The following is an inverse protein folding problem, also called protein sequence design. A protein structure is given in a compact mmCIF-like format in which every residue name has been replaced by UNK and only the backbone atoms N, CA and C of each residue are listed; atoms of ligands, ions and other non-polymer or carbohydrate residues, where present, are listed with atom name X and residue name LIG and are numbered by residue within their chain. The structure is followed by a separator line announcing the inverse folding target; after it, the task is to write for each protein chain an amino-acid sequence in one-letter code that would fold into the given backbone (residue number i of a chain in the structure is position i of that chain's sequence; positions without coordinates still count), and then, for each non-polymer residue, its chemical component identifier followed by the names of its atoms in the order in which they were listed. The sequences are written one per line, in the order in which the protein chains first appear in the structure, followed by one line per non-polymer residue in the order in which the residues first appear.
data_IF_879012921770
#
_entry.id   IF_879012921770
#
_cell.length_a   1.000
_cell.length_b   1.000
_cell.length_c   1.000
_cell.angle_alpha   90.00
_cell.angle_beta   90.00
_cell.angle_gamma   90.00
#
_symmetry.space_group_name_H-M   'P 1'
#
loop_
_entity.id
_entity.type
_entity.pdbx_description
1 polymer ?
#
# COMPACT_ATOMS: atom_id res chain seq x y z
N UNK A 1 -8.45 -6.33 -12.15
CA UNK A 1 -7.75 -7.14 -10.98
C UNK A 1 -7.92 -8.08 -11.02
N UNK A 2 -6.87 -8.98 -10.69
CA UNK A 2 -6.93 -11.03 -10.32
C UNK A 2 -7.25 -10.78 -8.77
N UNK A 3 -8.26 -11.30 -8.20
CA UNK A 3 -8.04 -11.39 -6.70
C UNK A 3 -7.40 -13.08 -6.27
N UNK A 4 -7.25 -13.04 -5.14
CA UNK A 4 -6.79 -14.19 -4.29
C UNK A 4 -7.29 -15.16 -4.82
N UNK A 5 -8.29 -15.07 -4.52
CA UNK A 5 -9.53 -16.57 -5.04
C UNK A 5 -9.07 -16.97 -6.59
N UNK A 6 -9.05 -16.34 -7.47
CA UNK A 6 -8.49 -16.58 -8.69
C UNK A 6 -7.49 -17.42 -8.80
N UNK A 7 -6.32 -16.52 -8.23
CA UNK A 7 -5.03 -16.74 -8.12
C UNK A 7 -5.04 -18.67 -7.67
N UNK A 8 -5.76 -18.60 -6.74
CA UNK A 8 -5.43 -20.10 -6.19
C UNK A 8 -6.88 -21.29 -6.91
N UNK A 9 -7.47 -20.38 -7.80
CA UNK A 9 -8.65 -21.33 -8.63
C UNK A 9 -7.51 -21.78 -9.59
N UNK A 10 -6.91 -20.73 -10.12
CA UNK A 10 -5.85 -21.34 -11.26
C UNK A 10 -4.88 -21.97 -11.30
N UNK A 11 -3.85 -22.02 -9.78
CA UNK A 11 -2.69 -22.50 -9.36
C UNK A 11 -3.60 -23.95 -9.17
N UNK A 12 -4.79 -24.39 -8.76
CA UNK A 12 -5.53 -25.76 -8.20
C UNK A 12 -5.80 -26.28 -9.39
N UNK A 13 -6.26 -25.70 -10.69
CA UNK A 13 -6.21 -26.38 -12.04
C UNK A 13 -4.87 -26.41 -12.63
N UNK A 14 -3.66 -26.02 -12.45
CA UNK A 14 -2.63 -25.90 -12.88
C UNK A 14 -1.70 -27.15 -12.40
N UNK A 15 -2.25 -27.79 -11.19
CA UNK A 15 -1.70 -28.66 -9.97
C UNK A 15 -2.66 -30.29 -10.60
N UNK A 16 -3.41 -30.17 -11.37
CA UNK A 16 -5.12 -30.92 -11.70
C UNK A 16 -5.56 -31.30 -10.20
N UNK A 17 -6.05 -30.49 -9.23
CA UNK A 17 -6.68 -30.49 -7.97
C UNK A 17 -7.65 -28.95 -8.36
N UNK A 18 -8.69 -29.25 -8.84
CA UNK A 18 -9.60 -28.19 -9.03
C UNK A 18 -10.35 -27.89 -7.99
N UNK A 19 -11.17 -29.27 -7.32
CA UNK A 19 -11.65 -29.34 -6.31
C UNK A 19 -10.96 -28.78 -4.45
N UNK A 20 -9.62 -28.67 -4.98
CA UNK A 20 -8.83 -28.60 -3.82
C UNK A 20 -8.99 -29.31 -2.84
N UNK A 21 -8.98 -30.51 -2.90
CA UNK A 21 -8.86 -32.29 -2.21
C UNK A 21 -7.72 -32.11 -1.69
N UNK A 22 -6.47 -32.14 -2.08
CA UNK A 22 -5.15 -32.20 -2.19
C UNK A 22 -4.34 -31.27 -1.44
N UNK A 23 -4.34 -29.95 -2.07
CA UNK A 23 -3.92 -29.31 -1.54
C UNK A 23 -5.13 -28.14 -0.75
N UNK A 24 -5.76 -28.40 0.19
CA UNK A 24 -6.29 -27.01 0.59
C UNK A 24 -5.88 -25.45 0.73
N UNK A 25 -7.44 -25.21 0.53
CA UNK A 25 -6.91 -23.59 0.50
C UNK A 25 -6.19 -22.24 1.47
N UNK A 26 -6.46 -22.98 2.64
CA UNK A 26 -5.01 -22.03 3.67
C UNK A 26 -3.50 -22.63 3.12
N UNK A 27 -3.34 -24.06 2.83
CA UNK A 27 -2.17 -24.26 2.31
C UNK A 27 -1.93 -23.45 0.85
N UNK A 28 -2.55 -23.36 0.33
CA UNK A 28 -2.17 -22.78 -0.96
C UNK A 28 -2.23 -21.13 -1.03
N UNK A 29 -2.74 -20.99 0.00
CA UNK A 29 -2.68 -19.18 0.73
C UNK A 29 -1.13 -19.24 1.03
N UNK A 30 -0.36 -20.05 1.76
CA UNK A 30 0.78 -20.33 2.47
C UNK A 30 1.86 -20.57 1.26
N UNK A 31 1.93 -21.43 -0.02
CA UNK A 31 2.15 -20.87 -0.89
C UNK A 31 2.42 -19.81 -1.48
N UNK A 32 1.30 -19.16 -1.68
CA UNK A 32 1.65 -18.03 -2.42
C UNK A 32 2.24 -16.78 -1.43
N UNK A 33 2.16 -17.07 -0.60
CA UNK A 33 2.87 -15.82 0.44
C UNK A 33 4.58 -16.10 0.43
N UNK A 34 4.75 -17.27 0.54
CA UNK A 34 5.89 -17.81 -0.09
C UNK A 34 6.49 -17.02 -1.56
N UNK A 35 5.81 -17.40 -2.60
CA UNK A 35 6.41 -17.34 -3.68
C UNK A 35 6.36 -15.62 -3.67
N UNK A 36 5.43 -14.34 -2.62
CA UNK A 36 5.35 -13.49 -3.01
C UNK A 36 6.74 -12.90 -2.03
N UNK A 37 7.71 -13.42 -0.77
CA UNK A 37 8.65 -13.70 -0.48
C UNK A 37 9.47 -13.65 -0.76
N UNK A 38 9.77 -14.92 -1.98
CA UNK A 38 10.60 -14.98 -2.54
C UNK A 38 11.01 -13.90 -3.56
N UNK A 39 10.16 -12.95 -4.03
CA UNK A 39 10.49 -11.68 -4.72
C UNK A 39 11.06 -10.56 -3.75
N UNK A 40 10.65 -10.44 -2.84
CA UNK A 40 10.99 -9.42 -1.90
C UNK A 40 12.48 -10.20 -1.44
N UNK A 41 12.81 -11.23 -1.19
CA UNK A 41 14.07 -11.25 -0.83
C UNK A 41 14.89 -11.46 -2.34
N UNK A 42 14.28 -11.36 -3.51
CA UNK A 42 15.32 -10.72 -4.46
C UNK A 42 15.50 -9.61 -4.87
N UNK A 43 14.42 -8.82 -3.83
CA UNK A 43 14.84 -7.26 -3.77
C UNK A 43 13.82 -6.58 -5.47
N UNK A 44 12.78 -7.56 -4.85
CA UNK A 44 11.86 -6.86 -6.24
C UNK A 44 11.53 -5.75 -5.46
N UNK A 45 10.88 -4.85 -6.02
CA UNK A 45 10.33 -3.35 -5.58
C UNK A 45 8.75 -3.25 -6.16
N UNK A 46 7.72 -2.95 -6.33
CA UNK A 46 6.87 -2.16 -6.78
C UNK A 46 6.73 -0.92 -7.27
N UNK A 47 6.50 -0.12 -8.06
CA UNK A 47 6.29 0.94 -8.39
C UNK A 47 5.30 1.69 -7.21
N UNK A 48 5.16 2.38 -6.39
CA UNK A 48 3.74 3.22 -5.71
C UNK A 48 3.29 4.05 -6.81
N UNK A 49 2.28 3.37 -7.44
CA UNK A 49 1.70 3.75 -8.67
C UNK A 49 0.70 4.86 -8.69
N UNK A 50 0.24 5.26 -6.84
CA UNK A 50 -0.43 5.53 -5.81
C UNK A 50 0.53 6.82 -5.24
N UNK A 51 1.37 7.34 -5.51
CA UNK A 51 1.90 8.47 -4.39
C UNK A 51 1.39 9.06 -3.89
N UNK A 52 1.52 9.23 -2.67
CA UNK A 52 0.42 9.39 -1.79
C UNK A 52 0.57 10.91 -1.14
N UNK A 53 -0.46 11.14 -0.86
CA UNK A 53 -0.85 13.23 -0.48
C UNK A 53 -0.81 13.30 0.74
N UNK A 54 -0.02 13.97 1.10
CA UNK A 54 -0.15 14.91 2.66
C UNK A 54 -0.20 16.53 2.70
N UNK A 55 -0.67 16.63 3.77
CA UNK A 55 -0.78 18.51 4.05
C UNK A 55 0.29 18.86 4.59
N UNK A 56 1.43 19.92 4.26
CA UNK A 56 2.28 20.37 4.57
C UNK A 56 1.18 21.81 6.33
N UNK A 57 1.97 21.50 7.33
CA UNK A 57 1.39 21.78 8.62
C UNK A 57 2.00 23.73 9.09
N UNK A 58 1.73 24.65 8.86
CA UNK A 58 2.36 25.69 9.52
C UNK A 58 3.69 25.24 10.59
N UNK A 59 3.47 24.52 11.26
CA UNK A 59 4.46 24.37 12.53
C UNK A 59 5.38 22.98 12.26
N UNK A 60 5.04 21.97 11.14
CA UNK A 60 5.55 20.92 11.30
C UNK A 60 6.47 20.32 10.23
N UNK A 61 7.71 20.20 10.46
CA UNK A 61 8.49 20.16 9.50
C UNK A 61 9.10 18.74 9.28
N UNK A 62 8.33 17.99 9.95
CA UNK A 62 8.59 16.08 10.50
C UNK A 62 7.55 15.45 10.07
N UNK A 63 7.57 14.89 9.13
CA UNK A 63 6.36 14.27 8.86
C UNK A 63 6.17 12.65 8.43
N UNK A 64 5.60 11.47 9.32
CA UNK A 64 5.90 10.45 9.34
C UNK A 64 5.61 9.67 7.46
N UNK A 65 6.96 8.72 7.38
CA UNK A 65 6.60 8.13 6.03
C UNK A 65 5.56 7.26 5.92
N UNK A 66 4.87 6.85 5.18
CA UNK A 66 3.78 6.18 5.41
C UNK A 66 4.10 4.77 4.99
N UNK A 67 3.27 3.72 5.56
CA UNK A 67 3.82 2.23 6.04
C UNK A 67 3.83 1.57 4.88
N UNK A 68 3.72 1.98 3.99
CA UNK A 68 4.02 1.14 2.57
C UNK A 68 5.35 1.87 2.10
N UNK A 69 5.80 2.41 2.09
CA UNK A 69 7.19 2.72 1.47
C UNK A 69 8.64 1.69 1.67
N UNK A 70 9.61 1.49 1.17
CA UNK A 70 10.40 0.75 1.51
C UNK A 70 11.70 1.94 0.82
N UNK A 71 11.02 2.53 -0.35
CA UNK A 71 12.29 4.04 -1.06
C UNK A 71 11.42 4.98 -1.25
N UNK A 72 12.43 6.06 -0.79
CA UNK A 72 11.49 7.70 -1.61
C UNK A 72 12.34 7.74 -2.45
N UNK A 73 11.76 7.83 -3.99
CA UNK A 73 12.37 8.47 -5.19
C UNK A 73 12.42 10.19 -4.82
N UNK A 74 11.17 10.85 -4.69
CA UNK A 74 11.30 11.91 -4.60
C UNK A 74 10.08 12.82 -3.74
N UNK A 75 9.79 13.56 -3.53
CA UNK A 75 9.38 14.63 -2.67
C UNK A 75 8.65 16.07 -3.97
N UNK A 76 7.12 15.94 -4.35
CA UNK A 76 6.41 17.24 -4.89
C UNK A 76 6.20 17.89 -4.47
N UNK A 77 6.13 19.37 -4.84
CA UNK A 77 4.83 20.09 -4.16
C UNK A 77 3.85 20.61 -5.35
N UNK A 78 2.26 20.29 -4.49
CA UNK A 78 0.80 20.85 -5.68
C UNK A 78 1.24 22.71 -5.54
N UNK A 79 0.76 23.11 -6.42
CA UNK A 79 0.23 24.14 -6.64
C UNK A 79 -1.46 25.09 -5.99
N UNK A 80 -1.69 23.46 -5.37
CA UNK A 80 -3.19 24.53 -4.25
C UNK A 80 -3.25 25.29 -3.76
N UNK A 81 -3.98 26.72 -3.48
CA UNK A 81 -4.54 27.25 -2.18
C UNK A 81 -5.39 26.46 -1.32
N UNK A 82 -5.51 25.64 -0.22
CA UNK A 82 -6.49 25.08 0.68
C UNK A 82 -8.15 24.86 -0.20
N UNK A 83 -8.63 24.96 -1.25
CA UNK A 83 -9.61 24.38 -1.79
C UNK A 83 -9.71 23.27 -2.23
N UNK A 84 -10.00 22.04 -1.71
CA UNK A 84 -10.23 20.50 -1.82
C UNK A 84 -10.03 20.68 -3.33
N UNK A 85 -9.16 20.27 -3.69
CA UNK A 85 -8.66 19.75 -5.12
C UNK A 85 -9.67 18.71 -5.65
N UNK A 86 -10.02 18.50 -7.04
CA UNK A 86 -10.93 18.08 -7.56
C UNK A 86 -10.85 16.32 -7.21
N UNK A 87 -11.56 15.89 -6.16
CA UNK A 87 -11.76 14.78 -6.60
C UNK A 87 -11.98 13.68 -7.03
N UNK A 88 -11.66 12.12 -6.81
CA UNK A 88 -12.27 10.99 -8.18
C UNK A 88 -12.96 10.44 -6.33
N UNK A 89 -14.07 9.74 -6.90
CA UNK A 89 -14.21 8.30 -6.18
C UNK A 89 -13.74 7.53 -6.50
N UNK A 90 -13.81 6.97 -5.10
CA UNK A 90 -12.74 5.78 -4.38
C UNK A 90 -13.58 4.31 -4.70
N UNK A 91 -14.67 4.02 -5.10
CA UNK A 91 -15.20 3.13 -5.70
C UNK A 91 -16.15 2.53 -4.32
N UNK A 92 -16.11 3.03 -3.34
CA UNK A 92 -16.24 2.92 -1.73
C UNK A 92 -16.86 4.20 -0.89
N UNK A 93 -18.21 3.59 -0.47
CA UNK A 93 -19.31 4.76 0.63
C UNK A 93 -19.25 4.23 1.69
N UNK A 94 -19.52 5.31 2.85
CA UNK A 94 -20.02 5.10 4.18
C UNK A 94 -20.96 4.07 4.49
N UNK A 95 -20.25 2.96 4.63
CA UNK A 95 -21.07 2.34 5.27
C UNK A 95 -22.18 1.94 6.44
N UNK A 96 -22.04 3.70 7.64
CA UNK A 96 -22.91 3.81 8.68
C UNK A 96 -22.55 5.27 8.17
N UNK A 97 -23.53 6.45 9.01
CA UNK A 97 -23.33 7.80 9.47
C UNK A 97 -22.67 7.81 10.75
N UNK A 98 -21.86 8.63 10.28
CA UNK A 98 -20.76 9.47 10.96
C UNK A 98 -21.47 10.66 11.84
N UNK A 99 -21.86 10.50 13.12
CA UNK A 99 -23.29 11.58 13.84
C UNK A 99 -22.54 12.17 15.26
N UNK A 100 -21.17 12.35 14.75
CA UNK A 100 -20.29 13.25 15.83
C UNK A 100 -19.56 14.04 14.91
N UNK A 101 -19.02 15.11 15.86
CA UNK A 101 -17.62 15.93 15.20
C UNK A 101 -16.28 15.23 16.23
N UNK A 102 -16.33 14.40 16.68
CA UNK A 102 -14.80 14.31 17.48
C UNK A 102 -14.86 12.51 17.25
N UNK A 103 -15.80 11.42 16.76
CA UNK A 103 -15.37 10.35 16.96
C UNK A 103 -14.11 10.02 15.51
N UNK A 104 -13.74 9.09 15.77
CA UNK A 104 -12.17 8.81 15.13
C UNK A 104 -12.22 7.07 14.16
N UNK A 105 -13.53 6.91 14.56
CA UNK A 105 -13.80 5.68 13.48
C UNK A 105 -14.87 5.43 12.78
N UNK A 106 -14.59 5.54 11.21
CA UNK A 106 -15.08 4.77 10.33
C UNK A 106 -15.55 4.26 9.60
N UNK A 107 -17.16 3.85 9.47
CA UNK A 107 -17.24 2.54 8.83
C UNK A 107 -17.58 2.51 7.48
N UNK A 108 -16.65 2.10 6.19
CA UNK A 108 -17.21 2.16 4.91
C UNK A 108 -17.29 0.54 4.35
N UNK A 109 -17.48 0.74 3.09
CA UNK A 109 -18.26 -0.68 2.63
C UNK A 109 -17.08 -1.61 2.60
N UNK A 110 -16.10 -0.54 1.70
CA UNK A 110 -14.56 -1.62 1.34
C UNK A 110 -13.84 -0.95 2.13
N UNK A 111 -12.45 -1.29 3.20
CA UNK A 111 -11.67 -0.20 3.40
C UNK A 111 -10.41 -0.98 2.91
N UNK A 112 -10.32 -1.90 2.38
CA UNK A 112 -9.07 -2.68 1.47
C UNK A 112 -8.48 -1.88 0.41
N UNK A 113 -8.82 -1.32 -0.11
CA UNK A 113 -8.36 -0.38 -0.84
C UNK A 113 -7.48 1.21 -0.66
N UNK A 114 -7.47 0.87 0.75
CA UNK A 114 -6.74 2.18 2.02
C UNK A 114 -5.92 1.70 2.44
N UNK A 115 -5.21 2.44 2.70
CA UNK A 115 -3.87 2.29 3.23
C UNK A 115 -3.68 3.28 4.99
N UNK A 116 -2.78 2.93 5.80
CA UNK A 116 -2.54 3.86 6.68
C UNK A 116 -1.64 4.94 6.01
N UNK A 117 -2.11 6.20 6.57
CA UNK A 117 -1.90 7.76 6.00
C UNK A 117 -2.46 8.31 4.51
N UNK A 118 -3.04 6.84 3.89
CA UNK A 118 -4.30 7.54 3.13
C UNK A 118 -5.17 8.72 3.38
N UNK A 119 -4.96 9.25 2.66
CA UNK A 119 -6.22 10.46 2.35
C UNK A 119 -7.58 10.11 2.12
N UNK A 120 -8.80 10.41 2.29
CA UNK A 120 -10.09 10.26 2.11
C UNK A 120 -11.06 11.77 2.15
N UNK A 121 -11.81 11.90 1.65
CA UNK A 121 -12.74 13.11 1.53
C UNK A 121 -14.01 12.77 1.45
N UNK A 122 -15.28 13.04 2.65
CA UNK A 122 -16.24 12.69 2.61
C UNK A 122 -17.02 14.47 2.89
N UNK A 123 -18.10 14.17 2.11
CA UNK A 123 -18.69 16.00 1.14
C UNK A 123 -17.06 16.47 1.35
N UNK A 124 -17.18 17.91 2.28
CA UNK A 124 -16.20 18.77 2.37
C UNK A 124 -15.09 18.47 3.42
N UNK A 125 -14.97 17.23 3.83
CA UNK A 125 -14.52 17.21 4.78
C UNK A 125 -13.33 16.24 4.69
N UNK A 126 -11.62 16.48 4.73
CA UNK A 126 -10.62 15.57 4.43
C UNK A 126 -10.45 14.81 5.60
N UNK A 127 -10.20 13.34 5.54
CA UNK A 127 -9.75 12.42 6.81
C UNK A 127 -8.64 12.12 6.16
N UNK A 128 -7.66 12.18 7.37
CA UNK A 128 -5.93 11.49 7.60
C UNK A 128 -6.81 9.59 8.18
N UNK A 129 -6.30 9.00 7.27
CA UNK A 129 -6.15 7.28 7.75
C UNK A 129 -5.16 7.25 8.99
N UNK A 130 -5.28 6.94 9.96
CA UNK A 130 -4.43 6.37 11.19
C UNK A 130 -4.63 4.92 11.24
N UNK A 131 -5.22 3.98 10.78
CA UNK A 131 -5.80 2.79 11.03
C UNK A 131 -6.47 1.95 10.23
N UNK A 132 -6.20 0.78 9.83
CA UNK A 132 -7.17 0.14 8.86
C UNK A 132 -7.61 -1.50 9.64
N UNK A 133 -8.47 -1.42 10.69
CA UNK A 133 -8.37 -2.52 12.27
C UNK A 133 -9.05 -3.28 11.19
N UNK A 134 -10.18 -3.12 10.05
CA UNK A 134 -11.11 -4.36 9.29
C UNK A 134 -10.89 -4.10 8.36
N UNK A 135 -11.99 -4.90 7.62
CA UNK A 135 -11.84 -4.51 5.87
C UNK A 135 -13.17 -3.89 5.40
N UNK A 136 -13.62 -2.81 6.66
CA UNK A 136 -15.12 -1.96 6.56
C UNK A 136 -14.64 -1.14 7.74
N UNK A 137 -13.50 -1.11 8.77
CA UNK A 137 -13.17 0.19 9.41
C UNK A 137 -12.07 0.60 9.45
N UNK A 138 -11.83 1.85 9.33
CA UNK A 138 -10.90 3.02 9.15
C UNK A 138 -10.37 4.25 10.68
N UNK A 139 -9.89 4.09 11.27
CA UNK A 139 -9.51 4.83 12.23
C UNK A 139 -8.71 6.15 11.15
N UNK A 140 -9.57 7.34 11.88
CA UNK A 140 -8.81 8.31 10.91
C UNK A 140 -8.89 9.89 11.93
N UNK A 141 -7.61 10.41 11.64
CA UNK A 141 -7.76 11.95 11.68
C UNK A 141 -8.84 13.00 11.04
N UNK A 142 -9.85 13.61 12.29
CA UNK A 142 -10.39 14.38 11.26
C UNK A 142 -10.21 15.69 11.17
N UNK A 143 -10.84 16.40 10.06
CA UNK A 143 -11.05 18.19 9.65
C UNK A 143 -9.05 18.33 8.99
N UNK A 144 -8.70 17.12 8.07
CA UNK A 144 -7.52 17.06 7.82
C UNK A 144 -7.33 18.38 6.51
N UNK A 145 -6.49 18.86 6.31
CA UNK A 145 -6.30 19.74 5.17
C UNK A 145 -7.09 20.84 5.33
N UNK A 146 -6.78 21.50 6.58
CA UNK A 146 -7.40 22.82 6.97
C UNK A 146 -9.19 22.65 6.90
N UNK A 147 -9.55 21.52 6.74
CA UNK A 147 -11.00 21.34 6.29
C UNK A 147 -11.74 21.24 8.21
N UNK A 148 -13.32 21.08 8.51
CA UNK A 148 -13.84 21.37 9.61
C UNK A 148 -14.60 20.37 9.82
N UNK A 149 -14.50 19.36 10.77
CA UNK A 149 -15.12 17.98 10.99
C UNK A 149 -16.73 17.96 11.20
N UNK A 150 -17.36 17.67 10.63
CA UNK A 150 -18.89 17.34 10.17
C UNK A 150 -19.57 16.26 10.77
N UNK A 151 -20.80 16.56 10.48
CA UNK A 151 -21.29 15.12 10.50
C UNK A 151 -21.90 14.27 8.99
N UNK A 152 -21.68 13.46 8.94
CA UNK A 152 -21.72 12.40 7.76
C UNK A 152 -22.83 11.20 7.10
N UNK A 153 -24.06 11.86 6.27
CA UNK A 153 -25.08 10.79 6.36
C UNK A 153 -24.00 9.00 5.63
N UNK A 154 -24.86 8.31 6.50
CA UNK A 154 -24.81 7.16 5.42
C UNK A 154 -25.35 6.68 4.24
N UNK A 155 -24.33 5.87 3.75
CA UNK A 155 -24.27 5.68 2.27
C UNK A 155 -23.51 7.05 1.25
N UNK A 156 -22.92 7.88 1.92
CA UNK A 156 -21.96 8.90 1.36
C UNK A 156 -20.90 8.57 0.79
N UNK A 157 -20.31 9.37 -0.75
CA UNK A 157 -19.19 8.96 -1.19
C UNK A 157 -18.01 8.94 -0.57
N UNK A 158 -17.22 8.15 -0.16
CA UNK A 158 -16.04 8.24 -0.16
C UNK A 158 -15.23 8.54 -1.21
N UNK A 159 -14.18 9.70 -1.26
CA UNK A 159 -13.33 10.05 -2.45
C UNK A 159 -11.82 10.45 -2.22
N UNK A 160 -11.60 10.20 -3.17
CA UNK A 160 -9.45 10.31 -3.11
C UNK A 160 -9.89 11.80 -2.97
N UNK A 161 -9.26 12.98 -2.59
CA UNK A 161 -9.06 14.46 -2.60
C UNK A 161 -7.56 14.43 -3.59
N UNK A 162 -7.61 15.76 -3.67
CA UNK A 162 -6.36 15.96 -4.70
C UNK A 162 -6.25 15.54 -5.95
N UNK A 163 -6.92 14.84 -6.61
CA UNK A 163 -6.55 13.77 -7.84
C UNK A 163 -6.13 14.53 -8.97
N UNK A 164 -6.66 16.06 -8.86
CA UNK A 164 -6.40 16.93 -9.95
C UNK A 164 -5.13 17.84 -9.71
N UNK A 165 -4.45 17.73 -8.95
CA UNK A 165 -3.40 18.39 -8.42
C UNK A 165 -1.91 18.35 -9.11
N UNK A 166 -1.81 19.58 -10.07
CA UNK A 166 -0.48 18.62 -10.76
C UNK A 166 0.86 19.03 -9.38
N UNK A 167 1.39 18.26 -9.85
CA UNK A 167 2.22 18.40 -9.08
C UNK A 167 3.79 18.11 -9.45
N UNK A 168 4.29 19.25 -9.95
CA UNK A 168 5.17 19.79 -10.59
C UNK A 168 6.93 20.51 -9.64
N UNK A 169 6.32 20.73 -8.92
CA UNK A 169 7.70 21.30 -7.90
C UNK A 169 8.33 20.23 -7.47
N UNK A 170 9.65 19.59 -8.09
CA UNK A 170 10.37 18.87 -6.93
C UNK A 170 11.15 19.29 -5.52
N UNK A 171 10.94 18.96 -4.66
CA UNK A 171 11.72 19.44 -3.37
C UNK A 171 13.13 18.91 -3.79
N UNK A 172 14.18 19.63 -3.95
CA UNK A 172 15.70 19.60 -3.80
C UNK A 172 15.75 18.62 -2.85
N UNK A 173 17.12 17.35 -2.91
CA UNK A 173 17.08 16.20 -2.03
C UNK A 173 18.01 17.43 -0.94
N UNK A 174 18.58 18.10 -1.09
CA UNK A 174 19.59 18.69 -0.03
C UNK A 174 18.54 19.76 1.28
N UNK A 175 16.88 19.55 0.91
CA UNK A 175 16.06 20.25 1.46
C UNK A 175 15.32 19.55 2.33
N UNK A 176 15.56 18.01 2.40
CA UNK A 176 15.00 16.98 3.17
C UNK A 176 15.69 15.91 3.43
N UNK A 177 15.52 15.37 4.52
CA UNK A 177 16.31 13.75 4.77
C UNK A 177 15.27 12.80 5.57
N UNK A 178 15.47 11.53 5.73
CA UNK A 178 15.14 10.94 5.83
C UNK A 178 15.77 10.37 7.37
N UNK A 179 14.85 10.36 8.87
CA UNK A 179 15.71 9.78 10.12
C UNK A 179 14.61 8.96 10.32
N UNK A 180 15.18 7.71 11.58
CA UNK A 180 14.15 6.76 12.41
C UNK A 180 14.17 7.75 13.73
N UNK A 181 12.92 7.78 14.27
CA UNK A 181 12.77 8.65 15.15
C UNK A 181 12.57 7.14 16.59
N UNK A 182 13.82 7.04 17.27
CA UNK A 182 13.76 5.60 18.09
C UNK A 182 13.51 6.48 19.33
N UNK A 183 12.48 6.75 20.21
CA UNK A 183 11.79 6.90 21.59
C UNK A 183 11.33 8.04 21.72
N UNK A 184 10.79 8.43 22.27
CA UNK A 184 10.41 10.30 22.26
C UNK A 184 9.08 10.63 21.66
N UNK A 185 7.91 11.09 22.70
CA UNK A 185 6.71 11.89 22.29
C UNK A 185 7.21 13.16 21.61
N UNK A 186 7.10 13.31 20.09
CA UNK A 186 6.37 14.81 19.67
C UNK A 186 4.92 14.43 19.95
N UNK A 187 4.05 14.94 20.26
CA UNK A 187 2.80 14.83 20.53
C UNK A 187 1.85 14.35 20.22
N UNK A 188 1.08 13.65 20.47
CA UNK A 188 -0.59 13.35 20.74
C UNK A 188 -0.92 11.68 19.90
N UNK A 189 0.09 10.58 19.52
CA UNK A 189 -0.51 9.59 19.43
C UNK A 189 0.61 8.14 18.98
N UNK A 190 2.21 8.60 19.46
CA UNK A 190 3.37 7.62 19.14
C UNK A 190 3.12 6.56 20.34
N UNK A 191 2.96 5.14 19.84
CA UNK A 191 2.98 4.39 20.55
C UNK A 191 4.32 3.52 20.47
N UNK A 192 4.92 2.78 20.98
CA UNK A 192 6.23 2.97 21.62
C UNK A 192 7.12 1.79 20.58
N UNK A 193 7.16 2.22 19.12
CA UNK A 193 7.32 1.97 18.06
C UNK A 193 8.56 2.99 17.29
N UNK A 194 9.43 2.39 16.73
CA UNK A 194 10.20 3.07 16.10
C UNK A 194 9.73 3.77 14.74
N UNK A 195 9.63 4.92 14.45
CA UNK A 195 9.30 5.55 13.17
C UNK A 195 9.87 6.23 12.44
N UNK A 196 9.70 5.89 10.59
CA UNK A 196 10.91 6.84 9.95
C UNK A 196 9.86 7.86 9.71
N UNK A 197 10.76 8.88 9.38
CA UNK A 197 10.12 10.45 9.13
C UNK A 197 11.17 10.95 8.36
N UNK A 198 10.14 11.95 7.59
CA UNK A 198 10.54 12.74 6.52
C UNK A 198 10.99 14.38 7.47
N UNK A 199 12.24 14.63 7.45
CA UNK A 199 12.50 15.91 8.20
C UNK A 199 13.02 16.97 6.91
N UNK A 200 12.29 17.99 6.90
CA UNK A 200 12.53 19.14 6.25
C UNK A 200 13.51 20.27 6.80
N UNK A 201 14.24 20.65 6.26
CA UNK A 201 16.05 21.60 6.81
C UNK A 201 14.78 23.24 6.59
N UNK A 202 14.62 23.80 7.79
CA UNK A 202 13.73 24.80 8.01
C UNK A 202 14.74 26.53 7.36
N UNK A 203 16.31 26.13 7.45
CA UNK A 203 16.80 26.77 6.92
C UNK A 203 16.77 27.08 4.94
N UNK A 204 16.38 25.99 4.65
CA UNK A 204 16.12 26.05 3.56
C UNK A 204 15.28 25.88 2.33
N UNK A 205 14.18 25.41 3.71
CA UNK A 205 12.91 25.07 3.11
C UNK A 205 12.41 25.73 3.69
N UNK A 206 10.96 26.53 2.80
CA UNK A 206 10.45 27.74 3.39
C UNK A 206 8.44 26.91 2.71
N UNK A 207 7.60 26.78 2.76
CA UNK A 207 6.20 26.30 2.39
C UNK A 207 5.48 27.13 3.13
N UNK A 208 4.32 26.95 2.12
CA UNK A 208 3.09 27.55 2.99
C UNK A 208 2.09 26.36 3.31
N UNK A 209 1.25 26.91 4.75
CA UNK A 209 0.75 25.72 5.17
C UNK A 209 -0.46 25.48 3.96
N UNK A 210 -1.40 24.20 4.22
CA UNK A 210 -2.06 23.70 3.45
C UNK A 210 -1.31 23.28 1.91
N UNK A 211 -0.03 23.67 1.44
CA UNK A 211 0.55 23.28 0.42
C UNK A 211 0.22 21.72 0.12
N UNK A 212 0.00 21.22 -1.06
CA UNK A 212 -0.25 19.39 -0.85
C UNK A 212 1.59 19.21 -0.81
N UNK A 213 1.40 17.72 -0.34
CA UNK A 213 2.83 17.07 -0.27
C UNK A 213 2.61 16.03 -1.50
N UNK A 214 3.30 15.64 -2.61
CA UNK A 214 3.26 14.28 -2.72
C UNK A 214 4.91 13.14 -2.49
N UNK A 215 4.28 11.93 -1.60
CA UNK A 215 5.43 11.30 -1.85
C UNK A 215 5.79 10.28 -3.24
N UNK A 216 6.88 10.11 -3.89
CA UNK A 216 6.64 9.34 -4.76
C UNK A 216 7.49 8.33 -4.42
N UNK A 217 7.27 7.34 -4.74
CA UNK A 217 8.52 5.83 -3.84
C UNK A 217 7.80 4.47 -4.65
N UNK A 218 8.90 3.54 -3.98
CA UNK A 218 8.55 2.16 -4.18
C UNK A 218 8.53 1.38 -2.98
N UNK A 219 7.86 0.59 -3.10
CA UNK A 219 7.33 -0.30 -1.86
C UNK A 219 7.77 -2.02 -1.91
N UNK A 220 7.55 -2.47 -1.06
CA UNK A 220 7.50 -4.12 -1.25
C UNK A 220 6.78 -4.47 -1.62
N UNK A 221 6.39 -5.66 -2.26
CA UNK A 221 5.23 -6.90 -2.01
C UNK A 221 4.51 -6.97 -0.70
N UNK A 222 3.37 -6.96 -0.96
CA UNK A 222 2.87 -7.57 -0.02
C UNK A 222 2.21 -8.82 1.16
N UNK A 223 2.10 -9.30 1.91
CA UNK A 223 1.69 -10.29 2.68
C UNK A 223 0.35 -10.50 2.43
N UNK A 224 0.35 -11.32 1.72
CA UNK A 224 -1.78 -11.80 1.87
C UNK A 224 -2.29 -12.82 2.68
N UNK A 225 -3.77 -12.11 3.28
CA UNK A 225 -4.54 -13.02 4.26
C UNK A 225 -5.86 -13.37 3.60
N UNK A 226 -6.42 -14.66 4.41
CA UNK A 226 -7.73 -15.06 4.34
C UNK A 226 -8.73 -13.28 4.10
N UNK A 227 -9.07 -13.39 2.52
CA UNK A 227 -10.15 -12.22 3.00
C UNK A 227 -9.21 -11.21 1.86
N UNK A 228 -8.62 -11.23 1.70
CA UNK A 228 -7.33 -10.55 0.73
C UNK A 228 -8.20 -10.72 -0.74
N UNK A 229 -8.56 -9.55 -1.44
CA UNK A 229 -9.89 -9.61 -2.81
C UNK A 229 -9.02 -9.72 -4.15
N UNK A 230 -7.59 -8.52 -3.42
CA UNK A 230 -6.80 -8.29 -4.74
C UNK A 230 -5.39 -8.48 -4.20
N UNK A 231 -4.39 -8.87 -5.82
CA UNK A 231 -3.09 -8.69 -5.40
C UNK A 231 -2.32 -7.55 -6.39
N UNK A 232 -1.42 -7.51 -5.69
CA UNK A 232 -0.15 -6.31 -6.06
C UNK A 232 -0.38 -6.82 -7.17
N UNK A 233 -0.59 -4.92 -8.06
CA UNK A 233 -0.55 -5.12 -9.69
C UNK A 233 0.79 -5.21 -10.20
N UNK A 234 1.00 -6.32 -11.02
CA UNK A 234 2.21 -6.62 -11.99
C UNK A 234 3.00 -8.26 -11.10
N UNK A 235 2.53 -8.24 -10.16
CA UNK A 235 2.69 -9.58 -9.37
C UNK A 235 2.29 -11.10 -9.84
N UNK A 236 1.13 -10.80 -10.46
CA UNK A 236 0.04 -11.96 -10.74
C UNK A 236 0.41 -12.94 -11.71
N UNK A 237 1.61 -12.77 -12.67
CA UNK A 237 2.22 -14.04 -13.56
C UNK A 237 3.12 -14.56 -12.75
N UNK A 238 4.31 -13.74 -12.15
CA UNK A 238 5.08 -14.65 -10.84
C UNK A 238 4.32 -15.55 -10.44
N UNK A 239 3.47 -14.86 -9.45
CA UNK A 239 2.57 -15.41 -7.92
C UNK A 239 1.83 -16.96 -8.80
N UNK A 240 1.58 -17.13 -9.85
CA UNK A 240 1.02 -17.99 -10.33
C UNK A 240 2.18 -18.99 -10.75
N UNK A 241 2.86 -18.62 -11.50
CA UNK A 241 4.28 -19.75 -11.52
C UNK A 241 5.15 -20.19 -10.27
N UNK A 242 5.41 -19.06 -9.42
CA UNK A 242 6.29 -19.95 -8.60
C UNK A 242 5.11 -20.56 -7.58
N UNK A 243 4.03 -20.27 -6.88
CA UNK A 243 3.30 -20.86 -6.27
C UNK A 243 2.48 -22.21 -7.10
N UNK A 244 2.58 -22.45 -8.32
CA UNK A 244 1.99 -23.65 -8.70
C UNK A 244 3.65 -24.47 -8.76
N UNK A 245 4.97 -24.37 -8.64
CA UNK A 245 5.69 -24.87 -8.39
C UNK A 245 5.97 -25.47 -7.36
N UNK A 246 6.00 -24.54 -6.10
CA UNK A 246 5.67 -24.80 -4.95
C UNK A 246 4.78 -26.13 -4.41
N UNK A 247 3.26 -25.95 -5.06
CA UNK A 247 2.52 -27.00 -4.92
C UNK A 247 2.50 -28.15 -5.34
N UNK A 248 3.27 -28.29 -6.51
CA UNK A 248 3.55 -29.17 -7.88
C UNK A 248 4.78 -30.01 -6.66
N UNK A 249 5.07 -29.69 -6.04
CA UNK A 249 6.37 -30.08 -5.26
C UNK A 249 6.03 -30.89 -3.94
N UNK A 250 5.09 -29.85 -3.39
CA UNK A 250 4.04 -30.27 -1.79
C UNK A 250 3.78 -31.36 -2.23
N UNK A 251 2.81 -31.94 -3.64
CA UNK A 251 2.18 -32.92 -4.26
C UNK A 251 3.32 -33.89 -4.34
N UNK A 252 4.39 -33.53 -5.13
CA UNK A 252 5.16 -35.05 -5.28
C UNK A 252 5.86 -35.70 -3.73
N UNK A 253 6.01 -34.46 -3.20
CA UNK A 253 6.96 -35.09 -1.87
C UNK A 253 5.64 -36.08 -0.69
N UNK A 254 4.10 -35.89 -1.31
CA UNK A 254 3.21 -36.36 -0.46
C UNK A 254 3.60 -38.05 -1.51
N UNK A 255 3.90 -38.29 -2.12
CA UNK A 255 3.90 -39.59 -3.06
C UNK A 255 2.82 -39.64 -4.66
N UNK A 256 2.70 -38.59 -5.28
CA UNK A 256 1.93 -38.04 -6.31
C UNK A 256 2.38 -38.53 -7.53
N UNK A 257 1.74 -38.60 -8.74
CA UNK A 257 2.58 -38.85 -9.44
C UNK A 257 3.91 -38.18 -10.59
N UNK A 258 4.75 -39.11 -10.83
CA UNK A 258 6.01 -38.20 -11.71
C UNK A 258 5.66 -36.96 -12.28
N UNK A 259 4.72 -36.90 -13.20
CA UNK A 259 4.15 -35.30 -13.94
C UNK A 259 4.39 -34.19 -12.78
N UNK A 260 4.22 -34.42 -11.28
CA UNK A 260 3.93 -33.28 -10.66
C UNK A 260 5.57 -32.60 -10.56
N UNK A 261 6.62 -33.50 -10.61
CA UNK A 261 8.03 -33.04 -10.93
C UNK A 261 8.16 -32.33 -12.63
N UNK A 262 7.65 -32.65 -12.81
CA UNK A 262 7.42 -31.73 -14.68
C UNK A 262 7.01 -30.58 -14.43
N UNK A 263 6.32 -30.68 -13.72
CA UNK A 263 4.99 -29.18 -13.91
C UNK A 263 6.06 -28.52 -12.75
N UNK A 264 6.57 -28.93 -11.64
CA UNK A 264 7.76 -27.96 -10.70
C UNK A 264 8.73 -27.12 -11.33
N UNK A 265 9.10 -28.28 -12.32
CA UNK A 265 10.62 -27.66 -13.02
C UNK A 265 10.40 -26.72 -14.90
N UNK A 266 8.76 -26.79 -14.97
CA UNK A 266 8.75 -25.95 -15.95
C UNK A 266 8.34 -24.22 -15.37
N UNK A 267 7.11 -24.55 -13.66
CA UNK A 267 6.76 -23.03 -13.40
C UNK A 267 7.88 -22.73 -12.69
N UNK A 268 8.82 -23.38 -11.75
CA UNK A 268 9.91 -22.87 -11.27
C UNK A 268 10.96 -22.08 -12.28
N UNK A 269 10.86 -22.88 -13.52
CA UNK A 269 12.08 -22.21 -14.86
C UNK A 269 11.33 -20.92 -15.03
N UNK A 270 9.93 -21.01 -15.44
CA UNK A 270 9.42 -19.86 -16.09
C UNK A 270 9.17 -18.71 -15.11
N UNK A 271 9.10 -18.82 -13.53
CA UNK A 271 9.11 -18.08 -12.21
C UNK A 271 11.05 -17.13 -12.03
N UNK A 272 12.09 -18.56 -12.52
CA UNK A 272 13.64 -17.65 -12.97
C UNK A 272 13.52 -16.75 -13.87
N UNK A 273 13.08 -17.34 -15.01
CA UNK A 273 13.09 -16.53 -16.28
C UNK A 273 12.32 -14.97 -16.32
N UNK A 274 11.22 -15.13 -15.12
CA UNK A 274 10.64 -13.58 -15.12
C UNK A 274 11.39 -13.01 -14.11
N UNK A 275 12.38 -13.74 -13.00
CA UNK A 275 13.33 -13.36 -12.03
C UNK A 275 14.16 -12.17 -13.37
N UNK A 276 14.82 -13.31 -14.46
CA UNK A 276 16.59 -12.50 -14.95
C UNK A 276 15.43 -11.41 -16.02
N UNK A 277 14.15 -11.41 -16.40
CA UNK A 277 13.71 -10.08 -17.15
C UNK A 277 13.10 -9.25 -16.67
N UNK A 278 13.09 -9.24 -15.21
CA UNK A 278 12.73 -8.60 -14.32
C UNK A 278 13.19 -6.67 -14.70
N UNK A 279 11.62 -5.82 -15.15
CA UNK A 279 12.12 -4.51 -15.93
C UNK A 279 12.68 -3.78 -14.56
N UNK A 280 13.27 -2.52 -15.36
CA UNK A 280 13.75 -1.70 -14.97
C UNK A 280 13.30 -0.97 -13.60
N UNK A 281 11.84 -1.07 -13.65
CA UNK A 281 10.82 0.00 -12.86
C UNK A 281 10.62 -1.35 -11.79
N UNK A 282 10.66 -2.20 -11.55
CA UNK A 282 10.99 -3.04 -10.54
C UNK A 282 12.28 -3.12 -9.75
N UNK A 283 13.71 -2.31 -9.89
CA UNK A 283 14.68 -1.93 -9.30
C UNK A 283 14.59 -1.08 -8.40
N UNK A 284 15.28 -0.80 -7.41
CA UNK A 284 15.74 0.44 -6.77
C UNK A 284 15.91 1.81 -7.91
N UNK A 285 15.43 2.83 -7.98
CA UNK A 285 15.55 3.89 -8.69
C UNK A 285 17.09 4.36 -8.46
N UNK A 286 17.47 5.12 -9.39
CA UNK A 286 18.34 5.95 -9.30
C UNK A 286 18.06 6.81 -8.03
N UNK A 287 18.94 7.29 -7.25
CA UNK A 287 18.07 8.55 -6.41
C UNK A 287 17.65 8.26 -5.39
N UNK A 288 16.87 7.07 -5.22
CA UNK A 288 16.26 6.76 -3.94
C UNK A 288 16.84 6.44 -2.80
N UNK A 289 16.08 6.98 -1.78
CA UNK A 289 16.53 6.79 -0.42
C UNK A 289 16.02 5.66 0.45
N UNK A 290 16.52 5.02 1.14
CA UNK A 290 16.04 3.69 1.71
C UNK A 290 15.11 4.41 2.87
N UNK A 291 13.53 3.93 3.27
CA UNK A 291 12.92 4.32 4.67
C UNK A 291 13.81 3.12 5.33
N UNK A 292 14.04 3.82 6.47
CA UNK A 292 14.64 3.43 7.85
C UNK A 292 13.79 2.27 8.22
N UNK A 293 13.89 1.11 8.84
CA UNK A 293 12.74 -0.03 9.62
C UNK A 293 11.63 -0.58 8.35
N UNK A 294 11.98 -0.40 7.36
CA UNK A 294 11.29 -0.61 6.28
C UNK A 294 11.87 -1.38 5.36
#
# INVERSE_FOLDING_TARGET
MTTINQLREDIALAIGDPFMISVKEPTLLTLINRAARDLTNSGWLLPQEHSENIELLSNEYEYDVPAQFAYIKELRLGSVTASNASTVDSGTNLDAAISDTTGTSVTVEDSSIFAVNDLIQVDSEIFLITAVPTSTTLTVTRGYFSTTAATHDNASDVERPLANVVYDTVVPRAYWRLKLQTGGANDTTAALGSRPQIVFLSRYFSFTAGTPLQIVGQKRPNTYSLGTDTIDHHMESFLVERATAFASRFLFGQGNSPHMDTIYREAYGASEQFLRLHPAEFRVSPSSTRVPER
#
